data_IF_992908049307
#
_entry.id   IF_992908049307
#
_cell.length_a   1.000
_cell.length_b   1.000
_cell.length_c   1.000
_cell.angle_alpha   90.00
_cell.angle_beta   90.00
_cell.angle_gamma   90.00
#
_symmetry.space_group_name_H-M   'P 1'
#
loop_
_entity.id
_entity.type
_entity.pdbx_description
1 polymer ?
#
# COMPACT_ATOMS: atom_id res chain seq x y z
N UNK A 1 -8.89 1.07 -8.07
CA UNK A 1 -8.55 2.52 -7.71
C UNK A 1 -7.02 1.67 -7.83
N UNK A 2 -5.77 2.39 -8.18
CA UNK A 2 -4.20 1.87 -8.33
C UNK A 2 -3.97 2.20 -6.88
N UNK A 3 -4.13 1.77 -5.86
CA UNK A 3 -3.57 2.30 -4.60
C UNK A 3 -3.05 0.76 -4.15
N UNK A 4 -2.05 0.61 -3.64
CA UNK A 4 -1.35 -1.21 -3.00
C UNK A 4 -2.25 -1.00 -1.88
N UNK A 5 -2.69 0.37 -0.87
CA UNK A 5 -3.33 -0.11 0.31
C UNK A 5 -4.34 -0.47 0.49
N UNK A 6 -5.36 -0.73 -0.94
CA UNK A 6 -6.36 -0.68 -0.86
C UNK A 6 -6.56 -1.59 -1.23
N UNK A 7 -5.72 -2.18 -1.85
CA UNK A 7 -5.57 -3.94 -2.39
C UNK A 7 -5.61 -4.83 -1.73
N UNK A 8 -5.06 -4.44 -0.24
CA UNK A 8 -4.94 -5.24 0.86
C UNK A 8 -6.26 -6.02 1.14
N UNK A 9 -7.27 -4.99 1.19
CA UNK A 9 -8.95 -5.12 1.16
C UNK A 9 -9.52 -5.98 0.34
N UNK A 10 -9.35 -5.64 -0.95
CA UNK A 10 -10.05 -5.80 -2.23
C UNK A 10 -9.36 -7.39 -2.61
N UNK A 11 -8.21 -7.52 -2.44
CA UNK A 11 -8.02 -8.97 -2.37
C UNK A 11 -8.17 -10.08 -1.87
N UNK A 12 -7.95 -9.63 -0.25
CA UNK A 12 -8.85 -10.36 0.68
C UNK A 12 -10.41 -10.31 0.74
N UNK A 13 -11.19 -9.59 0.22
CA UNK A 13 -12.66 -9.90 0.12
C UNK A 13 -13.10 -10.89 -1.39
N UNK A 14 -11.98 -10.54 -2.64
CA UNK A 14 -12.32 -11.46 -3.40
C UNK A 14 -11.93 -13.05 -2.75
N UNK A 15 -10.81 -13.26 -1.97
CA UNK A 15 -10.49 -14.60 -1.40
C UNK A 15 -11.24 -14.93 -0.88
N UNK A 16 -12.11 -14.04 0.19
CA UNK A 16 -12.99 -14.21 1.40
C UNK A 16 -14.57 -14.60 0.64
N UNK A 17 -14.23 -14.38 -0.37
CA UNK A 17 -16.04 -13.95 -0.75
C UNK A 17 -17.05 -13.13 0.21
N UNK A 18 -16.13 -11.82 0.27
CA UNK A 18 -16.82 -10.40 0.83
C UNK A 18 -16.94 -9.59 -0.01
N UNK A 19 -18.19 -8.72 -0.24
CA UNK A 19 -18.24 -7.93 -1.03
C UNK A 19 -17.90 -6.86 0.04
N UNK A 20 -17.43 -5.82 -1.32
CA UNK A 20 -16.90 -4.31 -0.58
C UNK A 20 -17.62 -3.37 -1.43
N UNK A 21 -18.15 -2.78 -0.95
CA UNK A 21 -18.63 -1.06 -1.89
C UNK A 21 -17.14 -0.33 -1.72
N UNK A 22 -16.76 0.00 -2.82
CA UNK A 22 -15.33 0.70 -2.73
C UNK A 22 -15.36 2.12 -3.71
N UNK A 23 -15.58 3.07 -2.39
CA UNK A 23 -15.53 4.91 -3.45
C UNK A 23 -14.68 5.33 -2.94
N UNK A 24 -13.90 6.12 -4.10
CA UNK A 24 -13.10 7.30 -3.87
C UNK A 24 -12.58 7.57 -5.30
N UNK A 25 -11.31 8.22 -5.39
CA UNK A 25 -10.77 8.77 -6.71
C UNK A 25 -9.10 8.79 -6.31
N UNK A 26 -8.59 8.74 -7.56
CA UNK A 26 -7.01 8.73 -7.59
C UNK A 26 -6.53 9.75 -7.02
N UNK A 27 -5.76 9.30 -6.63
CA UNK A 27 -4.61 10.19 -5.62
C UNK A 27 -4.82 11.98 -5.83
N UNK A 28 -4.21 12.14 -7.13
CA UNK A 28 -4.37 13.66 -7.75
C UNK A 28 -5.65 14.18 -7.09
N UNK A 29 -6.78 13.97 -7.29
CA UNK A 29 -8.69 13.79 -7.21
C UNK A 29 -8.97 13.64 -5.73
N UNK A 30 -8.43 13.13 -4.64
CA UNK A 30 -8.64 13.39 -3.53
C UNK A 30 -9.30 14.63 -2.64
N UNK A 31 -8.85 15.68 -3.44
CA UNK A 31 -9.90 17.02 -3.31
C UNK A 31 -10.74 17.21 -3.55
N UNK A 32 -11.45 16.75 -4.81
CA UNK A 32 -12.63 17.11 -5.25
C UNK A 32 -13.22 16.18 -4.45
N UNK A 33 -13.75 15.04 -3.46
CA UNK A 33 -14.20 14.33 -2.99
C UNK A 33 -14.39 14.76 -1.54
N UNK A 34 -15.98 14.67 -1.26
CA UNK A 34 -16.19 14.27 -0.21
C UNK A 34 -16.15 13.40 0.79
N UNK A 35 -14.90 12.98 2.03
CA UNK A 35 -14.96 12.17 2.53
C UNK A 35 -15.85 11.61 3.92
N UNK A 36 -16.79 10.82 3.85
CA UNK A 36 -17.63 10.54 5.00
C UNK A 36 -17.85 9.03 4.43
N UNK A 37 -18.38 8.53 5.38
CA UNK A 37 -19.35 7.21 4.76
C UNK A 37 -19.93 6.68 3.38
N UNK A 38 -20.55 7.42 3.00
CA UNK A 38 -21.50 8.11 1.40
C UNK A 38 -20.41 9.07 0.93
N UNK A 39 -18.84 8.58 0.41
CA UNK A 39 -18.10 9.23 -0.17
C UNK A 39 -18.49 9.57 -1.74
N UNK A 40 -18.68 10.65 -1.88
CA UNK A 40 -19.21 11.14 -3.42
C UNK A 40 -17.99 11.92 -3.61
N UNK A 41 -18.14 12.62 -5.55
CA UNK A 41 -17.36 13.92 -5.34
C UNK A 41 -18.39 15.09 -5.30
N UNK A 42 -17.46 16.04 -5.08
CA UNK A 42 -18.04 17.44 -4.30
C UNK A 42 -18.85 17.74 -5.39
N UNK A 43 -19.82 18.55 -4.14
CA UNK A 43 -20.90 19.53 -5.26
C UNK A 43 -20.50 20.90 -5.06
N UNK A 44 -21.28 22.32 -5.79
CA UNK A 44 -20.72 23.31 -5.54
C UNK A 44 -21.06 23.90 -4.15
N UNK A 45 -22.33 23.42 -3.62
CA UNK A 45 -22.49 23.64 -1.99
C UNK A 45 -21.41 23.02 -1.23
N UNK A 46 -20.68 22.12 -1.67
CA UNK A 46 -19.88 21.66 -0.26
C UNK A 46 -18.06 22.71 -0.77
N UNK A 47 -17.79 23.07 -1.77
CA UNK A 47 -16.79 23.88 -2.24
C UNK A 47 -17.12 25.19 -1.40
N UNK A 48 -18.67 25.47 -0.64
CA UNK A 48 -18.64 27.26 -0.16
C UNK A 48 -17.81 26.91 1.45
N UNK A 49 -16.73 27.99 1.39
CA UNK A 49 -16.04 28.18 1.96
C UNK A 49 -16.22 28.54 4.17
N UNK A 50 -17.78 28.45 3.81
CA UNK A 50 -18.58 28.37 5.17
C UNK A 50 -18.96 27.19 5.52
N UNK A 51 -18.98 26.16 4.06
CA UNK A 51 -19.35 25.02 4.71
C UNK A 51 -18.50 23.96 5.92
N UNK A 52 -17.10 24.85 6.16
CA UNK A 52 -16.60 23.92 7.52
C UNK A 52 -16.09 22.51 6.85
N UNK A 53 -16.25 21.88 6.16
CA UNK A 53 -15.71 20.84 5.34
C UNK A 53 -14.33 20.80 5.40
N UNK A 54 -13.48 21.61 5.01
CA UNK A 54 -11.87 21.71 4.79
C UNK A 54 -11.57 21.35 6.07
N UNK A 55 -10.74 20.74 5.82
CA UNK A 55 -9.72 19.78 7.14
C UNK A 55 -8.35 19.43 6.35
N UNK A 56 -7.59 20.66 7.03
CA UNK A 56 -5.82 20.04 7.14
C UNK A 56 -5.48 18.73 7.17
N UNK A 57 -4.94 17.71 6.72
CA UNK A 57 -4.58 16.75 7.04
C UNK A 57 -3.39 16.64 7.80
N UNK A 58 -3.22 16.26 8.61
CA UNK A 58 -1.85 16.49 9.42
C UNK A 58 -0.72 15.42 9.33
N UNK A 59 -1.02 14.65 8.33
CA UNK A 59 -0.10 13.39 7.84
C UNK A 59 -0.57 13.10 6.18
N UNK A 60 0.91 13.41 5.57
CA UNK A 60 0.96 12.67 4.26
C UNK A 60 -0.01 13.03 3.25
N UNK A 61 -0.41 14.35 3.16
CA UNK A 61 -1.20 15.24 2.24
C UNK A 61 -0.72 16.48 2.73
N UNK A 62 -0.39 17.03 1.83
CA UNK A 62 -0.23 18.80 2.14
C UNK A 62 -1.61 19.69 1.68
N UNK A 63 -2.23 18.75 1.07
CA UNK A 63 -3.64 19.61 0.23
C UNK A 63 -5.24 19.80 1.18
N UNK A 64 -5.96 20.38 1.16
CA UNK A 64 -7.16 20.46 1.87
C UNK A 64 -8.10 19.17 1.27
N UNK A 65 -8.72 18.41 2.34
CA UNK A 65 -9.04 17.53 2.12
C UNK A 65 -11.05 17.91 2.63
N UNK A 66 -11.99 17.77 1.98
CA UNK A 66 -12.89 17.91 2.65
C UNK A 66 -13.92 16.75 3.17
N UNK A 67 -14.05 16.55 4.60
CA UNK A 67 -14.43 15.61 5.57
C UNK A 67 -15.45 16.17 5.93
N UNK A 68 -16.69 15.14 6.76
CA UNK A 68 -17.67 15.21 7.85
C UNK A 68 -17.20 15.43 8.83
N UNK A 69 -17.98 15.84 9.81
CA UNK A 69 -17.49 15.93 11.35
C UNK A 69 -17.49 14.17 11.50
N UNK A 70 -19.23 13.60 10.76
CA UNK A 70 -19.63 12.51 11.25
C UNK A 70 -18.15 11.39 10.72
N UNK A 71 -17.24 11.64 9.69
CA UNK A 71 -16.14 11.18 9.68
C UNK A 71 -15.24 11.10 10.27
N UNK A 72 -15.00 11.95 10.63
CA UNK A 72 -13.71 12.30 11.67
C UNK A 72 -14.29 11.88 13.04
N UNK A 73 -15.83 11.44 13.37
CA UNK A 73 -16.09 10.91 14.41
C UNK A 73 -15.55 9.58 14.43
N UNK A 74 -16.31 8.72 13.62
CA UNK A 74 -15.66 7.38 13.48
C UNK A 74 -14.21 7.17 12.74
N UNK A 75 -13.42 8.25 12.45
CA UNK A 75 -12.08 7.83 11.84
C UNK A 75 -11.30 9.47 12.92
N UNK A 76 -10.76 9.42 13.76
CA UNK A 76 -10.24 9.99 14.37
C UNK A 76 -8.62 10.70 13.77
N UNK A 77 -8.14 10.21 12.88
CA UNK A 77 -6.61 10.03 11.87
C UNK A 77 -7.45 11.11 10.82
N UNK A 78 -8.47 10.91 10.26
CA UNK A 78 -9.28 11.35 9.06
C UNK A 78 -7.88 11.08 7.76
N UNK A 79 -7.51 9.60 7.83
CA UNK A 79 -6.36 9.90 6.94
C UNK A 79 -7.89 8.59 5.72
N UNK A 80 -6.94 8.47 4.45
CA UNK A 80 -7.47 7.08 3.76
C UNK A 80 -6.49 6.07 2.75
N UNK A 81 -6.81 4.87 3.30
CA UNK A 81 -8.27 4.61 3.24
C UNK A 81 -8.72 3.98 4.39
N UNK A 82 -10.18 4.59 4.80
CA UNK A 82 -10.71 4.25 5.74
C UNK A 82 -11.92 3.19 5.05
N UNK A 83 -12.39 3.05 6.23
CA UNK A 83 -13.75 1.85 5.94
C UNK A 83 -14.60 1.74 6.99
N UNK A 84 -15.91 1.48 6.55
CA UNK A 84 -17.06 1.55 7.76
C UNK A 84 -18.04 0.34 7.80
N UNK A 85 -18.54 -0.27 8.73
CA UNK A 85 -19.50 -1.20 9.00
C UNK A 85 -20.36 -0.78 8.44
N UNK A 86 -21.51 -2.00 7.62
CA UNK A 86 -22.70 -1.67 6.79
C UNK A 86 -23.31 -0.05 7.03
N UNK A 87 -23.64 -0.06 8.53
CA UNK A 87 -24.28 0.84 8.88
C UNK A 87 -24.09 1.87 9.17
N UNK A 88 -22.53 2.25 9.10
CA UNK A 88 -22.03 3.44 8.88
C UNK A 88 -21.44 3.57 10.60
N UNK A 89 -21.73 3.15 11.83
CA UNK A 89 -21.69 3.39 12.66
C UNK A 89 -19.96 3.44 13.19
N UNK A 90 -19.22 2.12 12.63
CA UNK A 90 -18.17 2.03 12.88
C UNK A 90 -17.15 2.06 11.83
N UNK A 91 -16.29 3.22 12.49
CA UNK A 91 -15.14 3.79 10.98
C UNK A 91 -13.52 3.02 11.34
N UNK A 92 -13.50 2.23 10.33
CA UNK A 92 -12.06 1.24 10.71
C UNK A 92 -10.78 1.94 9.74
N UNK A 93 -9.99 2.17 10.80
CA UNK A 93 -8.59 2.77 9.87
C UNK A 93 -7.30 1.88 9.94
N UNK A 94 -6.79 2.38 8.97
CA UNK A 94 -4.99 1.64 8.66
C UNK A 94 -5.65 0.47 7.71
N UNK A 95 -4.98 0.54 6.64
CA UNK A 95 -4.65 -0.93 5.92
C UNK A 95 -4.94 -2.09 6.15
N UNK A 96 -4.29 -2.54 7.16
CA UNK A 96 -3.99 -3.76 7.79
C UNK A 96 -5.14 -4.13 8.45
N UNK A 97 -5.72 -3.43 9.21
CA UNK A 97 -6.76 -3.17 9.85
C UNK A 97 -8.11 -3.58 9.39
N UNK A 98 -8.44 -2.78 8.30
CA UNK A 98 -9.37 -2.98 7.30
C UNK A 98 -9.17 -4.23 6.14
N UNK A 99 -7.99 -4.82 6.25
CA UNK A 99 -7.85 -6.00 5.69
C UNK A 99 -7.86 -7.03 6.71
N UNK A 100 -7.77 -6.88 8.18
CA UNK A 100 -7.67 -7.95 8.93
C UNK A 100 -9.78 -8.16 9.16
N UNK A 101 -10.12 -7.04 9.30
CA UNK A 101 -11.64 -7.14 9.25
C UNK A 101 -12.37 -7.59 8.49
N UNK A 102 -11.65 -7.80 7.05
CA UNK A 102 -12.52 -8.33 5.70
C UNK A 102 -12.06 -9.81 5.84
N UNK A 103 -10.95 -10.54 6.33
CA UNK A 103 -10.37 -11.45 6.45
C UNK A 103 -11.37 -12.09 7.59
N UNK A 104 -11.65 -11.62 8.42
CA UNK A 104 -12.55 -12.15 9.96
C UNK A 104 -14.19 -12.14 9.38
N UNK A 105 -15.00 -11.68 8.43
CA UNK A 105 -15.96 -11.28 7.59
C UNK A 105 -16.05 -12.80 6.16
N UNK A 106 -14.83 -13.26 6.51
CA UNK A 106 -15.22 -14.38 5.26
C UNK A 106 -16.28 -15.62 5.56
N UNK A 107 -16.43 -15.49 4.31
CA UNK A 107 -17.68 -16.52 3.62
C UNK A 107 -17.64 -17.69 3.05
N UNK A 108 -16.53 -17.51 2.51
CA UNK A 108 -15.96 -18.40 1.61
C UNK A 108 -14.15 -18.55 1.15
N UNK A 109 -13.66 -19.54 0.94
CA UNK A 109 -12.07 -19.73 0.53
C UNK A 109 -11.48 -19.63 1.67
N UNK A 110 -10.11 -19.36 1.45
CA UNK A 110 -9.17 -19.46 2.54
C UNK A 110 -9.07 -19.02 3.92
N UNK A 111 -8.68 -19.25 5.14
CA UNK A 111 -8.72 -18.67 6.72
C UNK A 111 -7.60 -17.78 6.15
N UNK A 112 -7.90 -16.52 5.84
CA UNK A 112 -6.39 -15.42 5.28
C UNK A 112 -6.27 -15.10 7.03
N UNK A 113 -6.45 -15.25 7.94
CA UNK A 113 -6.31 -14.65 8.94
C UNK A 113 -5.55 -15.97 9.89
N UNK A 114 -5.41 -16.88 9.82
CA UNK A 114 -5.12 -18.26 10.33
C UNK A 114 -6.31 -18.88 10.85
N UNK A 115 -6.05 -20.20 11.32
CA UNK A 115 -7.12 -21.01 12.06
C UNK A 115 -7.20 -20.90 13.70
N UNK A 116 -6.20 -20.96 14.36
CA UNK A 116 -6.14 -20.68 15.83
C UNK A 116 -5.04 -19.44 16.45
N UNK A 117 -5.07 -19.17 17.48
CA UNK A 117 -4.65 -17.86 18.02
C UNK A 117 -3.12 -17.96 18.08
N UNK A 118 -2.33 -18.94 17.49
CA UNK A 118 -0.92 -18.70 16.89
C UNK A 118 -0.50 -18.46 15.62
N UNK A 119 -1.50 -19.46 14.77
CA UNK A 119 -1.54 -18.47 13.57
C UNK A 119 -1.87 -17.00 13.30
N UNK A 120 -3.04 -16.40 13.83
CA UNK A 120 -3.43 -15.36 13.99
C UNK A 120 -2.77 -14.29 14.15
N UNK A 121 -1.36 -14.67 15.59
CA UNK A 121 -0.48 -14.08 16.08
C UNK A 121 0.80 -13.78 15.14
N UNK A 122 0.65 -14.70 13.95
CA UNK A 122 2.23 -14.85 13.38
C UNK A 122 1.43 -13.83 12.12
N UNK A 123 0.38 -14.21 11.90
CA UNK A 123 0.22 -13.08 11.09
C UNK A 123 0.00 -11.76 11.01
N UNK A 124 -0.34 -11.55 12.36
CA UNK A 124 0.36 -9.96 13.08
C UNK A 124 1.19 -9.64 12.86
N UNK A 125 2.48 -10.42 13.48
CA UNK A 125 3.42 -9.97 13.43
C UNK A 125 4.17 -9.64 12.20
N UNK A 126 4.23 -10.10 10.67
CA UNK A 126 3.85 -9.69 9.92
C UNK A 126 3.39 -8.29 9.45
N UNK A 127 2.47 -8.23 9.75
CA UNK A 127 1.29 -7.05 9.51
C UNK A 127 2.34 -5.58 10.24
N UNK A 128 2.44 -6.06 11.10
CA UNK A 128 3.15 -5.01 11.94
C UNK A 128 4.19 -4.64 11.63
N UNK A 129 5.18 -6.00 11.41
CA UNK A 129 6.54 -5.14 10.78
C UNK A 129 6.60 -4.28 9.50
N UNK A 130 5.43 -4.73 8.18
CA UNK A 130 5.32 -4.20 7.61
C UNK A 130 5.07 -2.75 7.82
N UNK A 131 4.31 -2.82 8.63
CA UNK A 131 4.16 -0.86 9.06
C UNK A 131 5.47 -0.05 9.07
N UNK A 132 6.76 -0.50 9.79
CA UNK A 132 7.65 0.13 9.67
C UNK A 132 8.56 0.12 8.54
N UNK A 133 8.75 -1.06 7.84
CA UNK A 133 8.40 -1.04 6.30
C UNK A 133 7.51 0.77 5.72
N UNK A 134 6.36 0.45 5.61
CA UNK A 134 5.72 1.32 5.65
C UNK A 134 6.21 3.14 5.70
N UNK A 135 6.17 2.93 6.42
CA UNK A 135 6.17 4.42 7.08
C UNK A 135 7.95 4.72 6.50
N UNK A 136 9.13 4.23 6.58
CA UNK A 136 10.03 5.09 5.91
C UNK A 136 9.79 4.56 3.97
N UNK A 137 9.77 3.53 3.68
CA UNK A 137 9.14 3.28 2.12
C UNK A 137 8.09 4.68 1.49
N UNK A 138 7.27 5.12 2.91
CA UNK A 138 6.13 6.09 2.42
C UNK A 138 7.09 7.85 2.46
N UNK A 139 8.00 7.79 3.52
CA UNK A 139 8.79 8.80 3.64
C UNK A 139 9.42 8.99 2.42
N UNK A 140 10.04 8.24 1.73
CA UNK A 140 10.92 8.11 0.96
C UNK A 140 10.35 8.24 -0.64
N UNK A 141 9.11 7.76 -0.53
CA UNK A 141 8.51 7.96 -2.01
C UNK A 141 7.45 9.57 -1.74
N UNK A 142 7.71 9.95 -0.83
CA UNK A 142 6.82 11.35 -1.02
C UNK A 142 8.39 12.40 -1.50
N UNK A 143 9.27 12.57 -0.76
CA UNK A 143 10.17 13.02 -0.56
C UNK A 143 10.94 12.95 -2.87
N UNK A 144 10.82 11.42 -3.07
CA UNK A 144 10.94 11.55 -4.36
C UNK A 144 9.99 12.57 -5.19
N UNK A 145 9.00 12.10 -4.93
CA UNK A 145 7.53 13.06 -5.61
C UNK A 145 7.73 14.34 -5.16
N UNK A 146 8.35 14.78 -4.48
CA UNK A 146 8.55 16.24 -4.27
C UNK A 146 9.97 16.72 -5.18
N UNK A 147 11.07 16.03 -4.97
CA UNK A 147 12.13 16.27 -5.18
C UNK A 147 13.03 16.83 -4.00
N UNK A 148 12.47 16.48 -3.04
CA UNK A 148 12.97 16.77 -1.92
C UNK A 148 13.76 15.54 -0.95
N UNK A 149 14.41 14.82 -1.78
CA UNK A 149 15.34 13.67 -1.06
C UNK A 149 16.95 13.95 -0.40
N UNK A 150 16.77 13.57 0.43
CA UNK A 150 18.77 13.77 1.13
C UNK A 150 18.94 11.76 0.97
N UNK A 151 20.26 12.51 1.52
CA UNK A 151 20.84 10.44 1.89
C UNK A 151 20.06 10.27 3.43
N UNK A 152 19.95 11.33 4.37
CA UNK A 152 19.06 10.61 5.46
C UNK A 152 18.19 9.56 5.20
N UNK A 153 16.90 10.35 4.58
CA UNK A 153 15.93 9.72 3.90
C UNK A 153 16.09 8.73 2.91
N UNK A 154 17.05 8.72 2.25
CA UNK A 154 17.56 7.27 1.14
C UNK A 154 17.62 6.13 2.02
N UNK A 155 19.19 6.40 2.77
CA UNK A 155 19.77 5.56 4.02
C UNK A 155 18.90 4.57 4.64
N UNK A 156 17.85 5.47 5.35
CA UNK A 156 16.29 5.13 5.69
C UNK A 156 15.22 4.35 5.48
N UNK A 157 15.59 4.33 3.89
CA UNK A 157 14.77 3.62 3.17
C UNK A 157 15.61 2.26 2.75
N UNK A 158 16.23 2.85 2.49
CA UNK A 158 17.62 1.56 2.32
C UNK A 158 17.52 0.62 3.37
N UNK A 159 17.67 0.57 4.26
CA UNK A 159 17.96 0.19 5.48
C UNK A 159 16.36 -0.26 5.81
N UNK A 160 15.20 -0.23 6.18
CA UNK A 160 13.89 -0.77 5.96
C UNK A 160 13.76 -1.56 4.80
N UNK A 161 14.25 -1.11 3.20
CA UNK A 161 13.78 -2.39 2.34
C UNK A 161 14.88 -3.99 2.65
N UNK A 162 16.23 -3.38 2.88
CA UNK A 162 16.64 -4.72 3.23
C UNK A 162 16.29 -5.71 4.50
N UNK A 163 15.97 -5.13 5.48
CA UNK A 163 15.29 -5.08 6.90
C UNK A 163 14.42 -6.14 6.90
N UNK A 164 13.05 -5.49 5.78
CA UNK A 164 12.12 -5.86 5.59
C UNK A 164 12.17 -7.55 4.53
N UNK A 165 12.92 -7.34 3.51
CA UNK A 165 13.40 -8.58 2.30
C UNK A 165 14.21 -9.65 3.23
N UNK A 166 14.84 -9.39 3.83
CA UNK A 166 15.93 -10.30 4.98
C UNK A 166 14.81 -11.46 6.00
N UNK A 167 13.98 -10.40 6.28
CA UNK A 167 12.89 -11.30 7.29
C UNK A 167 12.24 -11.58 6.16
N UNK A 168 11.26 -11.72 5.22
CA UNK A 168 10.62 -12.06 4.37
C UNK A 168 11.47 -12.99 3.47
N UNK A 169 12.48 -13.24 3.37
CA UNK A 169 13.53 -14.13 2.89
C UNK A 169 13.82 -15.57 3.49
N UNK A 170 13.91 -14.89 4.67
CA UNK A 170 13.71 -16.01 5.83
C UNK A 170 13.08 -17.11 6.26
N UNK A 171 12.09 -16.29 6.68
CA UNK A 171 10.45 -17.16 6.56
C UNK A 171 9.98 -17.56 5.55
N UNK A 172 10.38 -17.62 4.50
CA UNK A 172 10.68 -18.35 3.67
C UNK A 172 11.30 -19.54 3.14
N UNK A 173 11.73 -19.60 3.89
CA UNK A 173 12.76 -20.83 4.29
C UNK A 173 12.55 -21.94 5.18
N UNK A 174 12.59 -23.14 4.46
CA UNK A 174 13.73 -23.53 3.70
C UNK A 174 12.30 -24.30 2.65
N UNK A 175 11.82 -23.75 1.19
CA UNK A 175 10.59 -24.41 0.31
C UNK A 175 9.60 -23.90 1.27
N UNK A 176 9.37 -22.85 2.13
CA UNK A 176 7.85 -22.76 2.17
C UNK A 176 6.92 -22.07 0.94
N UNK A 177 6.11 -22.09 0.97
CA UNK A 177 5.02 -21.93 -0.42
C UNK A 177 4.69 -20.44 0.14
N UNK A 178 4.33 -19.92 1.48
CA UNK A 178 3.18 -19.07 1.86
C UNK A 178 3.95 -18.22 3.39
N UNK A 179 4.17 -17.10 3.98
CA UNK A 179 4.44 -17.01 5.46
C UNK A 179 4.45 -17.22 6.65
N UNK A 180 2.91 -17.67 6.20
CA UNK A 180 2.33 -18.56 7.28
C UNK A 180 1.57 -19.94 7.12
N UNK A 181 1.79 -20.54 7.88
CA UNK A 181 1.13 -21.70 7.66
C UNK A 181 1.68 -22.35 6.39
N UNK A 182 0.21 -23.16 5.59
CA UNK A 182 0.74 -24.05 4.09
C UNK A 182 -0.09 -23.41 3.20
N UNK A 183 -1.46 -22.68 3.75
CA UNK A 183 -2.35 -21.66 3.02
C UNK A 183 -1.63 -20.10 3.06
N UNK A 184 -2.24 -19.04 1.74
CA UNK A 184 -2.19 -17.93 1.74
C UNK A 184 -2.90 -17.09 2.95
N UNK A 185 -2.09 -16.60 3.61
CA UNK A 185 -2.82 -15.50 4.34
C UNK A 185 -2.84 -13.91 4.20
N UNK A 186 -3.47 -12.70 5.13
CA UNK A 186 -3.08 -11.66 5.20
C UNK A 186 -1.60 -11.27 5.08
N UNK A 187 -0.52 -11.92 5.26
CA UNK A 187 0.92 -11.61 5.52
C UNK A 187 1.51 -11.81 4.05
N UNK A 188 0.78 -12.40 3.35
CA UNK A 188 1.33 -12.50 2.01
C UNK A 188 0.76 -11.46 0.93
N UNK A 189 -0.81 -11.19 1.30
CA UNK A 189 -1.39 -9.97 0.56
C UNK A 189 -0.68 -8.73 1.10
N UNK A 190 0.09 -8.33 2.65
CA UNK A 190 0.10 -7.34 2.86
C UNK A 190 1.52 -6.98 2.17
N UNK A 191 2.80 -8.01 2.44
CA UNK A 191 3.88 -8.22 1.76
C UNK A 191 3.84 -7.65 0.22
N UNK A 192 3.40 -8.61 -0.79
CA UNK A 192 2.95 -8.19 -2.41
C UNK A 192 2.17 -6.43 -2.51
N UNK A 193 1.64 -5.95 -1.45
CA UNK A 193 0.76 -4.66 -1.60
C UNK A 193 1.85 -3.60 -1.19
N UNK A 194 2.59 -4.07 -0.11
CA UNK A 194 4.06 -2.97 -0.08
C UNK A 194 5.03 -2.94 -0.62
N UNK A 195 5.56 -4.22 -1.08
CA UNK A 195 6.25 -3.78 -2.09
C UNK A 195 5.79 -3.58 -3.51
N UNK A 196 5.28 -3.85 -3.89
CA UNK A 196 4.30 -2.91 -5.46
C UNK A 196 4.18 -1.72 -4.53
N UNK A 197 4.08 -0.98 -3.97
CA UNK A 197 4.17 0.44 -3.25
C UNK A 197 5.24 1.13 -3.90
N UNK A 198 6.66 0.08 -3.03
CA UNK A 198 8.13 0.82 -3.23
C UNK A 198 8.53 0.47 -4.39
N UNK A 199 7.79 -0.31 -4.97
CA UNK A 199 8.66 -0.25 -6.92
C UNK A 199 7.81 1.08 -7.32
N UNK A 200 7.11 1.89 -7.14
CA UNK A 200 7.11 3.23 -7.29
C UNK A 200 8.52 3.88 -7.72
N UNK A 201 9.31 4.28 -6.69
CA UNK A 201 10.40 4.42 -6.78
C UNK A 201 11.28 4.32 -8.27
N UNK A 202 11.07 3.54 -9.18
CA UNK A 202 11.48 3.30 -10.33
C UNK A 202 10.63 4.49 -11.44
N UNK A 203 9.77 4.84 -11.07
CA UNK A 203 8.88 6.35 -11.24
C UNK A 203 9.71 7.30 -11.24
N UNK A 204 10.95 7.58 -10.82
CA UNK A 204 11.51 8.41 -10.01
C UNK A 204 12.89 8.50 -10.18
N UNK A 205 13.38 7.48 -11.42
CA UNK A 205 14.73 7.69 -11.37
C UNK A 205 15.54 8.84 -11.64
N UNK A 206 15.03 9.68 -12.18
CA UNK A 206 15.81 11.38 -12.94
C UNK A 206 16.36 11.98 -11.03
N UNK A 207 15.14 12.37 -10.03
CA UNK A 207 15.29 12.86 -9.08
C UNK A 207 16.27 12.19 -8.54
N UNK A 208 16.57 10.52 -8.16
CA UNK A 208 17.54 9.71 -7.84
C UNK A 208 18.97 10.20 -8.52
N UNK A 209 19.26 10.10 -9.77
CA UNK A 209 20.15 10.70 -10.36
C UNK A 209 20.37 12.27 -9.81
N UNK A 210 19.46 13.36 -9.80
CA UNK A 210 20.00 14.56 -9.27
C UNK A 210 20.51 15.12 -8.65
N UNK A 211 20.39 13.59 -7.12
CA UNK A 211 20.96 14.03 -6.19
C UNK A 211 21.97 12.69 -6.11
N UNK A 212 22.40 12.10 -6.68
CA UNK A 212 23.45 11.21 -7.10
C UNK A 212 23.17 10.25 -5.98
N UNK A 213 21.99 9.60 -5.87
CA UNK A 213 21.65 8.82 -4.79
C UNK A 213 21.10 7.26 -6.08
N UNK A 214 21.50 6.25 -5.28
CA UNK A 214 21.32 4.76 -5.85
C UNK A 214 20.01 4.28 -6.01
N UNK A 215 19.33 3.81 -7.02
CA UNK A 215 18.46 2.98 -7.20
C UNK A 215 18.06 2.01 -5.93
N UNK A 216 17.02 2.04 -4.91
CA UNK A 216 17.25 0.62 -4.04
C UNK A 216 16.68 -0.65 -4.53
N UNK A 217 15.98 -0.61 -5.43
CA UNK A 217 14.71 -1.74 -5.50
C UNK A 217 15.95 -2.13 -7.04
N UNK A 218 16.59 -2.70 -6.76
CA UNK A 218 17.55 -3.08 -8.47
C UNK A 218 17.11 -4.44 -8.53
N UNK A 219 17.53 -5.00 -9.45
CA UNK A 219 17.97 -6.11 -10.04
C UNK A 219 19.05 -7.16 -8.93
N UNK A 220 20.08 -6.62 -8.92
CA UNK A 220 21.36 -6.63 -7.33
C UNK A 220 20.69 -7.49 -6.10
N UNK A 221 19.60 -6.03 -5.76
CA UNK A 221 18.87 -6.36 -4.62
C UNK A 221 18.51 -7.68 -4.96
N UNK A 222 16.84 -8.13 -5.74
CA UNK A 222 16.51 -8.68 -5.94
C UNK A 222 17.13 -10.28 -6.04
N UNK A 223 19.01 -10.38 -6.40
CA UNK A 223 19.22 -11.69 -6.14
C UNK A 223 20.03 -12.02 -4.85
N UNK A 224 19.96 -10.99 -3.83
CA UNK A 224 20.31 -11.33 -2.28
C UNK A 224 18.95 -11.53 -1.63
N UNK A 225 18.02 -11.56 -1.78
CA UNK A 225 16.83 -12.22 -1.39
C UNK A 225 15.77 -12.55 -2.54
N UNK A 226 15.74 -14.05 -3.08
CA UNK A 226 15.60 -14.81 -4.13
C UNK A 226 14.38 -15.78 -3.75
N UNK A 227 13.98 -15.70 -2.54
CA UNK A 227 12.89 -16.48 -1.74
C UNK A 227 11.48 -15.63 -1.96
N UNK A 228 12.19 -14.40 -1.34
CA UNK A 228 11.28 -13.33 -1.20
C UNK A 228 10.94 -12.54 -2.71
N UNK A 229 11.56 -12.56 -3.60
CA UNK A 229 11.57 -12.07 -4.79
C UNK A 229 10.70 -13.43 -6.03
N UNK A 230 10.90 -14.09 -5.31
CA UNK A 230 10.08 -15.99 -6.78
C UNK A 230 9.00 -15.41 -5.92
N UNK A 231 8.62 -15.23 -4.18
CA UNK A 231 7.14 -15.54 -3.84
C UNK A 231 6.55 -14.19 -4.29
N UNK A 232 7.22 -12.74 -4.32
CA UNK A 232 6.31 -11.74 -4.81
C UNK A 232 5.78 -12.18 -6.59
N UNK A 233 6.59 -12.53 -7.30
CA UNK A 233 6.86 -12.56 -8.73
C UNK A 233 5.65 -13.61 -8.78
N UNK A 234 5.43 -14.53 -8.13
CA UNK A 234 4.17 -15.66 -7.66
C UNK A 234 2.99 -15.04 -7.33
N UNK A 235 2.81 -14.11 -6.30
CA UNK A 235 1.64 -13.48 -5.81
C UNK A 235 1.17 -12.38 -6.61
N UNK A 236 1.87 -11.69 -7.80
CA UNK A 236 1.65 -11.18 -9.02
C UNK A 236 1.09 -11.64 -9.77
N UNK A 237 0.97 -12.80 -9.96
CA UNK A 237 0.73 -13.74 -11.39
C UNK A 237 -0.55 -14.47 -11.18
N UNK A 238 -0.84 -14.28 -9.34
CA UNK A 238 -1.99 -15.07 -8.89
C UNK A 238 -3.19 -14.64 -8.97
N UNK A 239 -3.84 -15.38 -9.64
CA UNK A 239 -5.58 -15.23 -10.10
C UNK A 239 -6.27 -14.25 -9.75
N UNK A 240 -6.37 -13.89 -8.33
CA UNK A 240 -6.32 -13.02 -6.92
C UNK A 240 -6.26 -11.51 -7.09
N UNK A 241 -4.54 -11.76 -7.20
CA UNK A 241 -3.89 -10.51 -7.26
C UNK A 241 -3.61 -9.81 -8.39
N UNK A 242 -3.52 -10.70 -9.41
CA UNK A 242 -3.56 -9.66 -10.67
C UNK A 242 -4.37 -8.45 -10.98
N UNK A 243 -5.74 -8.56 -11.12
CA UNK A 243 -6.48 -7.75 -11.39
C UNK A 243 -5.87 -6.27 -10.94
N UNK A 244 -5.43 -6.23 -9.45
CA UNK A 244 -4.98 -5.00 -9.06
C UNK A 244 -3.34 -4.84 -9.38
N UNK A 245 -2.66 -5.73 -9.26
CA UNK A 245 -1.32 -5.31 -9.31
C UNK A 245 -1.34 -5.38 -10.74
N UNK A 246 -1.24 -6.09 -11.98
CA UNK A 246 -1.01 -5.91 -13.47
C UNK A 246 -0.83 -4.61 -14.28
N UNK A 247 -1.83 -4.18 -13.64
CA UNK A 247 -2.06 -2.84 -14.45
C UNK A 247 -1.42 -1.90 -13.98
N UNK A 248 -1.08 -1.63 -12.80
CA UNK A 248 -0.46 -0.90 -12.11
C UNK A 248 1.40 -1.07 -12.42
N UNK A 249 1.95 -2.47 -12.21
CA UNK A 249 3.24 -2.72 -12.71
C UNK A 249 3.30 -2.49 -13.90
N UNK A 250 2.68 -2.87 -14.97
CA UNK A 250 2.85 -2.58 -16.43
C UNK A 250 2.95 -0.36 -16.55
N UNK A 251 1.83 0.48 -15.64
CA UNK A 251 2.33 1.58 -15.77
C UNK A 251 3.53 1.50 -14.88
N UNK A 252 3.97 1.58 -13.92
CA UNK A 252 5.15 1.90 -13.34
C UNK A 252 6.27 1.29 -14.59
N UNK A 253 6.51 0.32 -14.99
CA UNK A 253 7.38 -0.35 -15.73
C UNK A 253 7.34 0.95 -16.89
N UNK A 254 6.08 1.27 -17.79
CA UNK A 254 6.25 2.32 -18.86
C UNK A 254 6.78 3.55 -18.68
N UNK A 255 6.81 3.82 -17.51
CA UNK A 255 7.26 5.20 -16.47
C UNK A 255 8.74 5.15 -16.57
N UNK A 256 9.10 3.84 -15.92
CA UNK A 256 10.42 3.72 -16.07
C UNK A 256 11.43 3.56 -17.18
N UNK A 257 10.62 2.75 -18.54
CA UNK A 257 11.34 3.06 -19.33
C UNK A 257 11.52 4.22 -20.54
N UNK A 258 10.48 5.11 -19.87
CA UNK A 258 10.59 6.76 -20.61
C UNK A 258 11.86 7.21 -20.16
N UNK A 259 11.59 7.11 -18.32
CA UNK A 259 12.67 7.99 -17.38
C UNK A 259 13.71 7.33 -17.60
N UNK A 260 14.23 6.23 -18.43
CA UNK A 260 15.56 6.01 -18.37
C UNK A 260 15.81 5.88 -19.68
N UNK A 261 15.16 6.32 -20.76
CA UNK A 261 15.18 6.71 -22.34
C UNK A 261 15.63 8.16 -22.28
N UNK A 262 15.24 8.89 -21.35
CA UNK A 262 15.61 10.59 -21.13
C UNK A 262 16.75 10.87 -20.51
N UNK A 263 17.41 9.63 -20.02
CA UNK A 263 18.38 9.79 -19.21
C UNK A 263 19.70 9.37 -19.58
N UNK A 264 21.41 10.14 -19.55
CA UNK A 264 21.91 10.03 -20.05
C UNK A 264 22.45 8.75 -20.00
N UNK A 265 23.64 7.80 -20.61
CA UNK A 265 23.81 6.67 -20.25
C UNK A 265 24.46 6.40 -19.56
N UNK A 266 25.24 6.99 -18.55
CA UNK A 266 25.75 6.85 -17.55
C UNK A 266 24.94 6.54 -16.25
N UNK A 267 23.95 6.06 -16.29
CA UNK A 267 22.74 5.80 -15.34
C UNK A 267 21.95 4.73 -15.92
N UNK A 268 22.03 4.38 -16.79
CA UNK A 268 21.44 3.31 -17.48
C UNK A 268 21.78 1.88 -16.68
#
# INVERSE_FOLDING_TARGET
MPNPRIWKATIAARLCGVELDVRGARSGELGDWLWDFDARPLTSADRDQDSGLVRKSRTGFSGRLYKTDAFLAAHPFGTVPAAFSPDGKVGIFESNSIARTVARLRRSGPALYGTDPYDAARVDSFLDVSLVFARDGQTYLLALGSGNIDEDIHSSAASAFETYLSGIDAALAPNRKYLVGDDLTLADIVFAAELCSFAREAAHLAVLSEHDLPVIMTEEASQHYPRAMAHFSYLCAHEDFAPDIAPFMEKIEARRQRVANELPDRIK
#
